data_IF_708130310573
#
_entry.id   IF_708130310573
#
_cell.length_a   1.000
_cell.length_b   1.000
_cell.length_c   1.000
_cell.angle_alpha   90.00
_cell.angle_beta   90.00
_cell.angle_gamma   90.00
#
_symmetry.space_group_name_H-M   'P 1'
#
loop_
_entity.id
_entity.type
_entity.pdbx_description
1 polymer ?
#
# COMPACT_ATOMS: atom_id res chain seq x y z
N UNK A 1 -29.35 50.04 72.30
CA UNK A 1 -28.52 48.56 72.98
C UNK A 1 -28.21 48.03 70.81
N UNK A 2 -27.02 47.71 71.26
CA UNK A 2 -26.23 46.95 70.14
C UNK A 2 -26.87 46.49 69.01
N UNK A 3 -26.58 46.93 67.78
CA UNK A 3 -26.60 46.64 66.47
C UNK A 3 -25.21 45.70 66.06
N UNK A 4 -26.00 44.66 64.96
CA UNK A 4 -24.15 43.94 64.57
C UNK A 4 -24.71 43.59 63.25
N UNK A 5 -24.09 44.35 62.66
CA UNK A 5 -23.72 44.42 61.33
C UNK A 5 -23.74 43.21 60.75
N UNK A 6 -23.74 42.38 60.16
CA UNK A 6 -23.43 41.07 59.22
C UNK A 6 -23.04 41.49 57.76
N UNK A 7 -21.93 41.78 57.22
CA UNK A 7 -21.54 42.00 55.97
C UNK A 7 -21.26 40.83 55.37
N UNK A 8 -22.31 40.83 54.48
CA UNK A 8 -22.38 39.62 53.31
C UNK A 8 -20.89 39.82 51.97
N UNK A 9 -19.90 39.01 52.09
CA UNK A 9 -19.19 39.24 51.04
C UNK A 9 -19.72 38.34 50.22
N UNK A 10 -19.57 38.38 48.82
CA UNK A 10 -19.88 38.46 47.51
C UNK A 10 -18.64 37.90 46.95
N UNK A 11 -18.64 36.48 46.96
CA UNK A 11 -17.51 36.12 46.24
C UNK A 11 -18.43 35.83 44.74
N UNK A 12 -17.07 36.82 43.93
CA UNK A 12 -17.82 36.86 42.36
C UNK A 12 -16.66 35.46 41.86
N UNK A 13 -16.91 34.33 41.28
CA UNK A 13 -15.96 33.25 41.00
C UNK A 13 -16.28 33.62 39.40
N UNK A 14 -14.34 33.88 39.35
CA UNK A 14 -14.65 34.32 37.47
C UNK A 14 -14.04 32.87 36.97
N UNK A 15 -15.34 32.28 36.56
CA UNK A 15 -14.97 31.03 35.19
C UNK A 15 -14.47 31.60 33.96
N UNK A 16 -12.81 31.01 34.12
CA UNK A 16 -12.33 30.93 33.33
C UNK A 16 -12.19 30.26 32.55
N UNK A 17 -13.08 30.53 31.04
CA UNK A 17 -13.04 29.00 30.19
C UNK A 17 -12.17 28.78 29.89
N UNK A 18 -11.41 27.55 29.98
CA UNK A 18 -10.35 27.08 29.28
C UNK A 18 -10.39 26.31 27.71
N UNK A 19 -10.55 27.46 26.94
CA UNK A 19 -10.62 27.45 25.37
C UNK A 19 -9.61 26.12 25.12
N UNK A 20 -10.18 24.62 25.09
CA UNK A 20 -9.25 23.66 24.69
C UNK A 20 -9.45 23.71 23.31
N UNK A 21 -8.09 24.07 23.09
CA UNK A 21 -7.91 24.24 21.59
C UNK A 21 -7.13 22.72 21.20
N UNK A 22 -8.16 21.64 20.62
CA UNK A 22 -8.48 20.37 19.94
C UNK A 22 -7.42 20.68 18.94
N UNK A 23 -6.37 19.94 19.91
CA UNK A 23 -5.06 19.24 19.16
C UNK A 23 -5.73 18.73 17.75
N UNK A 24 -5.61 19.18 16.60
CA UNK A 24 -5.63 18.41 15.06
C UNK A 24 -4.57 17.71 15.23
N UNK A 25 -4.89 16.48 16.02
CA UNK A 25 -3.84 14.86 15.30
C UNK A 25 -4.36 14.81 14.17
N UNK A 26 -3.11 15.18 13.60
CA UNK A 26 -2.93 15.19 11.87
C UNK A 26 -2.78 13.48 11.99
N UNK A 27 -3.37 12.46 11.59
CA UNK A 27 -3.24 11.42 11.18
C UNK A 27 -1.94 11.61 10.35
N UNK A 28 -1.08 11.26 11.09
CA UNK A 28 0.42 11.04 9.99
C UNK A 28 0.21 9.60 9.46
N UNK A 29 0.14 10.07 8.14
CA UNK A 29 -0.06 9.23 7.41
C UNK A 29 1.19 7.93 7.81
N UNK A 30 0.69 6.98 8.41
CA UNK A 30 1.46 5.89 8.46
C UNK A 30 2.64 5.38 7.23
N UNK A 31 4.01 5.83 6.81
CA UNK A 31 4.43 5.56 5.82
C UNK A 31 5.16 4.14 6.01
N UNK A 32 4.15 3.15 5.51
CA UNK A 32 5.55 1.55 5.59
C UNK A 32 6.61 1.46 5.20
N UNK A 33 7.31 0.92 5.00
CA UNK A 33 8.18 0.09 4.09
C UNK A 33 7.70 -0.52 3.16
N UNK A 34 7.79 -0.96 2.23
CA UNK A 34 7.67 -2.11 1.36
C UNK A 34 8.80 -3.50 1.81
N UNK A 35 9.95 -3.11 1.41
CA UNK A 35 10.75 -4.06 1.60
C UNK A 35 12.21 -3.34 2.99
N UNK A 36 12.42 -4.31 3.78
CA UNK A 36 13.44 -3.43 4.85
C UNK A 36 14.62 -3.44 3.68
N UNK A 37 15.72 -2.62 4.12
CA UNK A 37 17.05 -2.56 4.16
C UNK A 37 18.06 -3.91 3.51
N UNK A 38 17.72 -4.66 4.07
CA UNK A 38 18.26 -6.42 4.05
C UNK A 38 17.99 -7.20 2.90
N UNK A 39 16.22 -6.86 2.89
CA UNK A 39 15.41 -7.54 1.90
C UNK A 39 15.91 -7.33 0.50
N UNK A 40 15.34 -5.62 0.33
CA UNK A 40 15.82 -4.77 -0.93
C UNK A 40 17.32 -5.87 -2.00
N UNK A 41 18.20 -5.74 -0.48
CA UNK A 41 19.81 -5.92 -0.81
C UNK A 41 19.68 -7.22 -1.57
N UNK A 42 19.25 -8.24 -0.85
CA UNK A 42 19.13 -9.75 -1.60
C UNK A 42 17.73 -9.71 -2.91
N UNK A 43 17.16 -8.55 -2.46
CA UNK A 43 15.84 -8.78 -4.27
C UNK A 43 16.38 -7.92 -5.42
N UNK A 44 17.09 -6.88 -4.82
CA UNK A 44 17.74 -5.83 -6.01
C UNK A 44 17.88 -6.83 -6.93
N UNK A 45 17.85 -6.29 -8.28
CA UNK A 45 18.08 -7.18 -9.51
C UNK A 45 19.20 -5.91 -9.94
N UNK A 46 20.29 -6.68 -10.96
CA UNK A 46 21.22 -5.88 -12.21
C UNK A 46 20.38 -5.91 -12.91
N UNK A 47 20.81 -5.56 -14.23
CA UNK A 47 19.95 -4.97 -15.38
C UNK A 47 20.05 -6.25 -16.28
N UNK A 48 21.40 -6.94 -16.14
CA UNK A 48 21.67 -8.03 -16.84
C UNK A 48 20.64 -9.87 -15.97
N UNK A 49 20.41 -9.44 -14.90
CA UNK A 49 19.30 -10.36 -14.37
C UNK A 49 17.66 -10.27 -14.41
N UNK A 50 17.40 -8.98 -15.25
CA UNK A 50 16.00 -9.23 -15.62
C UNK A 50 15.69 -9.75 -16.84
N UNK A 51 14.67 -10.97 -16.47
CA UNK A 51 14.55 -11.46 -17.91
C UNK A 51 13.12 -11.30 -18.16
N UNK A 52 12.67 -10.85 -19.30
CA UNK A 52 11.11 -10.44 -19.31
C UNK A 52 10.19 -11.69 -19.67
N UNK A 53 9.24 -11.87 -18.51
CA UNK A 53 7.87 -12.68 -19.21
C UNK A 53 7.52 -13.16 -20.05
N UNK A 54 7.94 -14.32 -20.85
CA UNK A 54 7.31 -14.54 -21.85
C UNK A 54 6.06 -13.92 -22.36
N UNK A 55 6.16 -13.11 -23.78
CA UNK A 55 4.80 -12.66 -23.72
C UNK A 55 3.74 -13.41 -24.89
N UNK A 56 3.60 -14.51 -23.74
CA UNK A 56 2.44 -14.80 -24.11
C UNK A 56 1.20 -14.43 -23.62
N UNK A 57 0.53 -14.11 -24.88
CA UNK A 57 -1.49 -13.30 -24.17
C UNK A 57 -2.07 -14.55 -24.18
N UNK A 58 -1.72 -15.15 -22.76
CA UNK A 58 -2.55 -15.73 -22.34
C UNK A 58 -3.66 -15.73 -21.91
N UNK A 59 -4.84 -15.88 -22.90
CA UNK A 59 -6.03 -15.68 -22.60
C UNK A 59 -6.53 -15.91 -20.68
N UNK A 60 -5.99 -15.11 -20.32
CA UNK A 60 -6.60 -15.21 -18.79
C UNK A 60 -7.98 -15.67 -18.50
N UNK A 61 -8.49 -16.87 -18.21
CA UNK A 61 -9.50 -16.67 -17.33
C UNK A 61 -10.20 -16.57 -16.33
N UNK A 62 -8.82 -15.82 -15.59
CA UNK A 62 -9.35 -15.47 -14.05
C UNK A 62 -9.63 -13.74 -14.13
N UNK A 63 -9.50 -13.00 -12.84
CA UNK A 63 -9.75 -11.60 -12.69
C UNK A 63 -8.54 -10.89 -13.44
N UNK A 64 -9.11 -9.82 -13.83
CA UNK A 64 -8.36 -8.60 -14.35
C UNK A 64 -7.05 -7.91 -13.13
N UNK A 65 -6.00 -7.69 -13.45
CA UNK A 65 -4.91 -7.18 -12.68
C UNK A 65 -4.96 -5.56 -13.15
N UNK A 66 -4.93 -4.51 -12.48
CA UNK A 66 -5.25 -3.43 -13.13
C UNK A 66 -4.67 -2.34 -12.19
N UNK A 67 -3.08 -1.91 -12.44
CA UNK A 67 -2.21 -0.81 -11.67
C UNK A 67 -2.70 0.42 -11.76
N UNK A 68 -3.57 1.16 -11.25
CA UNK A 68 -3.77 2.53 -11.32
C UNK A 68 -2.52 3.34 -10.72
N UNK A 69 -1.59 2.80 -9.92
CA UNK A 69 -0.64 3.52 -9.32
C UNK A 69 -0.07 2.96 -8.21
N UNK A 70 1.49 2.84 -9.00
CA UNK A 70 2.31 3.78 -10.05
C UNK A 70 1.71 3.35 -11.08
N UNK A 71 1.91 4.26 -12.70
CA UNK A 71 1.31 4.03 -13.61
C UNK A 71 2.17 2.78 -14.33
N UNK A 72 1.81 1.86 -14.98
CA UNK A 72 2.67 0.72 -16.02
C UNK A 72 3.22 1.55 -17.24
N UNK A 73 4.39 1.38 -16.90
CA UNK A 73 4.87 1.71 -18.78
C UNK A 73 5.15 0.11 -19.84
N UNK A 74 4.05 -0.05 -20.64
CA UNK A 74 4.73 -1.08 -21.84
C UNK A 74 5.89 -1.03 -22.09
N UNK A 75 7.26 -1.61 -21.73
CA UNK A 75 8.38 -1.40 -22.59
C UNK A 75 8.82 -2.72 -23.02
N UNK A 76 9.64 -2.89 -24.24
CA UNK A 76 10.20 -3.95 -25.22
C UNK A 76 11.07 -5.09 -24.30
N UNK A 77 11.04 -4.76 -22.43
CA UNK A 77 11.50 -5.73 -22.13
C UNK A 77 9.77 -6.16 -21.08
N UNK A 78 9.26 -5.87 -21.34
CA UNK A 78 7.76 -6.18 -20.32
C UNK A 78 7.13 -5.19 -19.82
N UNK A 79 6.52 -5.05 -19.06
CA UNK A 79 5.73 -4.35 -17.93
C UNK A 79 6.61 -3.95 -17.08
N UNK A 80 6.93 -2.55 -16.95
CA UNK A 80 7.48 -1.75 -16.16
C UNK A 80 6.96 -0.86 -15.30
N UNK A 81 7.05 -0.38 -14.19
CA UNK A 81 6.46 0.53 -13.00
C UNK A 81 7.63 1.06 -12.59
N UNK A 82 7.23 2.34 -13.72
CA UNK A 82 8.91 3.63 -12.97
C UNK A 82 8.40 4.20 -11.56
N UNK A 83 8.63 4.71 -10.55
CA UNK A 83 8.47 4.91 -9.57
C UNK A 83 9.31 5.91 -8.75
N UNK A 84 9.12 7.00 -7.90
CA UNK A 84 9.79 8.15 -6.88
C UNK A 84 9.23 7.50 -5.70
N UNK A 85 10.12 6.99 -4.40
CA UNK A 85 9.63 6.31 -3.10
C UNK A 85 9.85 8.01 -2.52
N UNK A 86 8.81 8.43 -1.63
CA UNK A 86 7.44 7.23 -1.08
C UNK A 86 6.28 7.54 -2.39
N UNK A 87 5.65 6.43 -2.82
CA UNK A 87 4.63 6.40 -3.69
C UNK A 87 3.24 6.04 -3.15
N UNK A 88 2.58 6.63 -4.03
CA UNK A 88 1.00 5.49 -3.93
C UNK A 88 0.67 4.05 -4.66
N UNK A 89 0.40 3.13 -3.68
CA UNK A 89 -0.04 1.65 -4.76
C UNK A 89 -1.53 1.35 -4.89
N UNK A 90 -2.03 1.90 -6.10
CA UNK A 90 -3.44 1.18 -6.13
C UNK A 90 -3.64 0.23 -7.15
N UNK A 91 -4.38 -0.92 -6.75
CA UNK A 91 -4.54 -2.02 -8.19
C UNK A 91 -5.61 -2.17 -7.34
N UNK A 92 -6.32 -2.56 -8.58
CA UNK A 92 -7.62 -3.21 -8.91
C UNK A 92 -8.21 -4.84 -9.43
N UNK A 93 -8.69 -5.12 -8.73
CA UNK A 93 -8.88 -6.96 -9.17
C UNK A 93 -10.29 -6.66 -9.89
N UNK A 94 -10.67 -6.78 -10.82
CA UNK A 94 -11.90 -6.73 -11.65
C UNK A 94 -11.88 -7.98 -12.01
N UNK A 95 -13.56 -8.19 -11.89
CA UNK A 95 -13.53 -9.64 -11.81
C UNK A 95 -13.97 -9.89 -13.69
N UNK A 96 -13.46 -11.31 -13.98
CA UNK A 96 -13.88 -11.58 -15.42
C UNK A 96 -14.98 -12.39 -15.89
N UNK A 97 -15.17 -13.46 -15.65
CA UNK A 97 -15.83 -14.67 -15.71
C UNK A 97 -16.68 -14.91 -13.85
N UNK A 98 -16.16 -14.78 -13.22
CA UNK A 98 -16.35 -15.46 -11.86
C UNK A 98 -15.91 -14.23 -10.64
N UNK A 99 -16.49 -13.80 -9.53
CA UNK A 99 -15.88 -13.20 -8.86
C UNK A 99 -14.82 -13.37 -8.34
N UNK A 100 -14.05 -12.27 -8.00
CA UNK A 100 -12.95 -12.33 -7.52
C UNK A 100 -12.50 -13.09 -6.00
N UNK A 101 -11.93 -13.95 -6.01
CA UNK A 101 -11.45 -14.46 -4.51
C UNK A 101 -10.09 -13.68 -3.86
N UNK A 102 -10.57 -12.63 -3.06
CA UNK A 102 -9.66 -11.52 -2.28
C UNK A 102 -8.46 -12.84 -1.32
N UNK A 103 -8.93 -13.62 -0.83
CA UNK A 103 -8.68 -14.65 -0.12
C UNK A 103 -7.52 -15.16 -0.60
N UNK A 104 -7.24 -15.45 -2.04
CA UNK A 104 -6.23 -16.17 -2.69
C UNK A 104 -5.17 -15.33 -3.52
N UNK A 105 -5.23 -13.81 -3.00
CA UNK A 105 -4.60 -12.58 -3.49
C UNK A 105 -3.03 -13.19 -3.04
N UNK A 106 -1.79 -12.95 -3.74
CA UNK A 106 -0.28 -13.46 -3.35
C UNK A 106 0.24 -12.55 -4.14
N UNK A 107 0.93 -11.69 -3.55
CA UNK A 107 1.78 -10.54 -3.49
C UNK A 107 3.19 -10.48 -3.37
N UNK A 108 4.04 -11.23 -4.91
CA UNK A 108 5.83 -11.40 -3.99
C UNK A 108 6.51 -10.65 -4.46
N UNK A 109 7.32 -10.63 -3.65
CA UNK A 109 8.99 -9.64 -4.43
C UNK A 109 9.98 -11.47 -4.76
N UNK A 110 10.39 -11.27 -5.85
CA UNK A 110 11.18 -12.51 -6.63
C UNK A 110 12.40 -12.07 -7.33
N UNK A 111 13.57 -12.87 -6.55
CA UNK A 111 14.68 -13.12 -7.36
C UNK A 111 15.52 -14.47 -7.18
N UNK A 112 15.43 -15.09 -8.62
CA UNK A 112 16.13 -16.59 -8.40
C UNK A 112 15.18 -17.18 -7.49
N UNK A 113 15.92 -18.12 -6.92
CA UNK A 113 14.87 -18.96 -5.56
C UNK A 113 14.55 -18.28 -4.31
N UNK A 114 14.95 -16.81 -4.55
CA UNK A 114 14.15 -16.20 -3.53
C UNK A 114 13.20 -15.71 -3.43
N UNK A 115 11.86 -15.81 -2.76
CA UNK A 115 10.61 -15.54 -2.64
C UNK A 115 10.35 -14.92 -1.92
N UNK A 116 9.96 -13.59 -1.50
CA UNK A 116 9.62 -12.54 0.09
C UNK A 116 8.22 -12.14 -0.57
N UNK A 117 6.98 -13.21 0.84
CA UNK A 117 5.85 -12.40 0.55
C UNK A 117 5.27 -11.08 0.64
N UNK A 118 4.78 -10.31 0.22
CA UNK A 118 4.62 -8.71 0.40
C UNK A 118 2.87 -9.19 0.90
N UNK A 119 2.17 -9.85 0.93
CA UNK A 119 0.89 -10.02 0.76
C UNK A 119 0.45 -9.54 2.58
N UNK A 120 1.08 -10.13 3.49
CA UNK A 120 0.77 -10.06 4.59
C UNK A 120 0.75 -8.02 4.94
N UNK A 121 1.84 -7.78 4.26
CA UNK A 121 2.16 -6.40 4.31
C UNK A 121 1.25 -5.63 4.17
N UNK A 122 0.60 -5.74 2.65
CA UNK A 122 -0.52 -5.30 2.01
C UNK A 122 -1.75 -5.30 2.30
N UNK A 123 -2.11 -6.42 3.28
CA UNK A 123 -3.38 -7.30 3.48
C UNK A 123 -3.96 -5.67 4.42
N UNK A 124 -3.71 -4.92 5.21
CA UNK A 124 -4.35 -3.70 5.68
C UNK A 124 -4.87 -2.87 5.18
N UNK A 125 -4.25 -2.72 3.82
CA UNK A 125 -4.76 -1.82 2.97
C UNK A 125 -5.92 -2.05 1.76
N UNK A 126 -6.22 -3.33 2.04
CA UNK A 126 -7.16 -4.02 1.20
C UNK A 126 -8.29 -3.53 1.88
N UNK A 127 -9.26 -2.75 0.66
CA UNK A 127 -10.44 -2.44 0.80
C UNK A 127 -11.29 -3.71 -0.42
N UNK A 128 -12.63 -4.07 -0.30
CA UNK A 128 -13.40 -4.98 -1.32
C UNK A 128 -12.14 -5.77 -2.18
N UNK A 129 -12.19 -5.29 -3.57
CA UNK A 129 -11.57 -5.90 -4.82
C UNK A 129 -10.63 -4.63 -4.86
N UNK A 130 -10.22 -4.59 -3.70
CA UNK A 130 -8.87 -2.94 -4.44
C UNK A 130 -7.76 -2.72 -3.05
N UNK A 131 -6.56 -2.57 -3.23
CA UNK A 131 -5.39 -2.24 -2.69
C UNK A 131 -5.31 -0.85 -2.43
N UNK A 132 -5.20 -0.23 -1.75
CA UNK A 132 -4.95 0.93 -1.58
C UNK A 132 -3.93 1.77 -0.50
N UNK A 133 -2.95 2.04 -0.91
CA UNK A 133 -1.97 1.91 0.23
C UNK A 133 -1.07 3.47 -0.63
N UNK A 134 -1.16 4.31 0.49
CA UNK A 134 -0.41 5.12 0.11
C UNK A 134 0.79 5.65 0.91
N UNK A 135 1.61 6.67 0.53
CA UNK A 135 3.11 7.00 0.92
C UNK A 135 4.08 5.65 1.36
N UNK A 136 3.78 4.85 0.54
CA UNK A 136 4.66 3.51 0.54
C UNK A 136 6.46 3.88 0.24
N UNK A 137 6.92 3.73 1.45
CA UNK A 137 8.58 3.84 0.81
C UNK A 137 8.44 2.28 -0.11
N UNK A 138 9.63 2.15 -0.53
CA UNK A 138 10.14 1.61 -1.91
C UNK A 138 11.58 1.53 -1.91
N UNK A 139 12.55 1.10 -1.16
CA UNK A 139 13.69 0.81 -1.28
C UNK A 139 14.46 2.08 -2.83
N UNK A 140 15.57 2.39 -2.97
CA UNK A 140 16.15 2.52 -4.40
C UNK A 140 16.56 1.01 -5.48
N UNK A 141 16.02 1.10 -6.11
CA UNK A 141 16.57 -0.54 -7.03
C UNK A 141 15.62 -0.53 -7.84
N UNK A 142 15.74 -2.13 -8.43
CA UNK A 142 15.05 -2.73 -9.11
C UNK A 142 14.60 -4.11 -8.93
N UNK A 143 13.81 -4.45 -8.95
CA UNK A 143 12.89 -5.80 -8.39
C UNK A 143 11.74 -6.08 -9.18
N UNK A 144 11.25 -7.72 -9.26
CA UNK A 144 10.66 -8.19 -9.35
C UNK A 144 9.54 -8.49 -8.79
N UNK A 145 8.40 -7.99 -9.08
CA UNK A 145 7.17 -8.18 -7.98
C UNK A 145 6.04 -8.71 -8.78
N UNK A 146 5.54 -10.04 -8.02
CA UNK A 146 4.48 -11.06 -8.85
C UNK A 146 3.12 -10.85 -8.40
N UNK A 147 2.31 -10.67 -8.62
CA UNK A 147 0.64 -10.59 -8.37
C UNK A 147 0.24 -11.58 -8.79
N UNK A 148 -0.56 -12.47 -8.28
CA UNK A 148 -1.64 -13.70 -8.36
C UNK A 148 -2.84 -13.54 -7.70
N UNK A 149 -3.47 -14.00 -8.73
CA UNK A 149 -5.54 -13.81 -7.94
C UNK A 149 -5.93 -14.95 -8.77
N UNK A 150 -7.31 -15.19 -7.93
CA UNK A 150 -8.07 -15.92 -8.76
C UNK A 150 -9.22 -15.54 -8.91
N UNK A 151 -10.09 -16.08 -9.19
CA UNK A 151 -11.90 -15.82 -8.98
C UNK A 151 -12.63 -17.27 -8.25
N UNK A 152 -13.82 -16.74 -7.53
CA UNK A 152 -13.88 -18.29 -6.76
C UNK A 152 -14.18 -19.39 -7.72
N UNK A 153 -14.16 -19.63 -8.83
CA UNK A 153 -14.27 -20.97 -9.89
C UNK A 153 -12.62 -21.71 -9.65
N UNK A 154 -12.00 -20.86 -9.33
CA UNK A 154 -10.31 -21.54 -9.08
C UNK A 154 -9.76 -21.35 -10.48
N UNK A 155 -10.49 -19.85 -11.42
CA UNK A 155 -9.32 -19.76 -12.41
C UNK A 155 -8.56 -18.67 -12.02
N UNK A 156 -6.98 -18.51 -12.52
CA UNK A 156 -6.08 -17.71 -12.01
C UNK A 156 -5.82 -17.04 -13.19
N UNK A 157 -5.65 -15.32 -12.64
CA UNK A 157 -4.28 -14.80 -13.16
C UNK A 157 -2.98 -14.42 -12.19
N UNK A 158 -2.29 -14.28 -13.24
CA UNK A 158 -0.51 -14.36 -12.66
C UNK A 158 -0.01 -12.86 -13.47
N UNK A 159 0.28 -11.65 -13.20
CA UNK A 159 1.08 -10.78 -13.20
C UNK A 159 2.50 -10.39 -13.31
N UNK A 160 3.37 -10.73 -13.69
CA UNK A 160 4.94 -10.17 -12.96
C UNK A 160 5.19 -8.94 -13.56
N UNK A 161 6.11 -8.09 -12.99
CA UNK A 161 6.11 -6.34 -13.06
C UNK A 161 7.48 -6.53 -12.81
N UNK A 162 8.07 -6.02 -13.72
CA UNK A 162 9.53 -4.97 -12.82
C UNK A 162 9.73 -3.35 -12.24
N UNK A 163 9.70 -3.04 -11.44
CA UNK A 163 9.61 -2.54 -10.25
C UNK A 163 10.99 -1.43 -10.15
N UNK A 164 10.98 -0.56 -10.50
CA UNK A 164 12.05 0.54 -10.67
C UNK A 164 11.71 1.80 -9.71
N UNK A 165 12.71 1.51 -8.51
CA UNK A 165 12.42 2.68 -7.65
C UNK A 165 13.38 3.54 -7.46
N UNK A 166 13.01 4.71 -7.69
CA UNK A 166 14.33 6.08 -7.06
C UNK A 166 14.05 7.01 -5.91
N UNK A 167 14.62 7.61 -4.97
CA UNK A 167 14.88 7.99 -3.77
C UNK A 167 14.25 9.71 -4.33
#
# INVERSE_FOLDING_TARGET
MRSRHKACLVMVAALLGQVNLGQVQSVGQRTFALLTPNEATQLRLTEEEWQPPPRTRALSSGPRIIIKRPPIKDTADGPLIDTISPTDIIILFEENRAPVDMNSLQIDAKKWLFTLSLTARLKPYIQGTSLQANGVQVPEGSFIIQIEIADVAGAKTVGTYRLMSRI
#
